data_IF_985318763184
#
_entry.id   IF_985318763184
#
_cell.length_a   1.000
_cell.length_b   1.000
_cell.length_c   1.000
_cell.angle_alpha   90.00
_cell.angle_beta   90.00
_cell.angle_gamma   90.00
#
_symmetry.space_group_name_H-M   'P 1'
#
loop_
_entity.id
_entity.type
_entity.pdbx_description
1 polymer ?
#
# COMPACT_ATOMS: atom_id res chain seq x y z
N UNK A 1 -27.74 0.12 -9.77
CA UNK A 1 -27.33 1.79 -10.09
C UNK A 1 -25.81 1.93 -9.96
N UNK A 2 -25.49 2.76 -10.36
CA UNK A 2 -23.93 2.80 -10.43
C UNK A 2 -23.58 4.35 -10.20
N UNK A 3 -22.55 4.25 -8.82
CA UNK A 3 -21.52 5.05 -7.99
C UNK A 3 -20.35 5.17 -8.50
N UNK A 4 -19.78 6.30 -8.35
CA UNK A 4 -18.41 6.77 -8.07
C UNK A 4 -18.22 6.65 -6.34
N UNK A 5 -17.27 6.19 -5.88
CA UNK A 5 -16.94 6.29 -4.19
C UNK A 5 -17.37 7.82 -3.69
N UNK A 6 -16.85 8.53 -4.02
CA UNK A 6 -17.38 9.95 -3.94
C UNK A 6 -18.08 10.45 -3.86
N UNK A 7 -19.72 9.41 -4.41
CA UNK A 7 -21.08 10.06 -4.03
C UNK A 7 -21.60 8.55 -3.39
N UNK A 8 -21.00 7.77 -2.91
CA UNK A 8 -21.28 6.75 -1.75
C UNK A 8 -21.85 7.48 -0.69
N UNK A 9 -21.48 9.05 0.09
CA UNK A 9 -21.75 9.24 1.66
C UNK A 9 -23.35 9.88 1.19
N UNK A 10 -23.18 10.64 -0.16
CA UNK A 10 -24.75 11.16 -0.43
C UNK A 10 -26.19 10.33 -0.84
N UNK A 11 -25.56 9.14 -1.18
CA UNK A 11 -26.75 8.32 -1.10
C UNK A 11 -26.65 7.42 -0.03
N UNK A 12 -25.62 7.18 0.83
CA UNK A 12 -25.95 6.53 2.06
C UNK A 12 -26.67 7.57 3.33
N UNK A 13 -26.76 8.60 2.90
CA UNK A 13 -27.21 9.85 3.83
C UNK A 13 -29.01 9.75 3.07
N UNK A 14 -29.33 9.26 2.24
CA UNK A 14 -30.45 8.73 2.12
C UNK A 14 -31.17 7.80 1.86
N UNK A 15 -30.68 6.88 1.49
CA UNK A 15 -31.61 5.58 1.43
C UNK A 15 -29.79 3.98 2.35
N UNK A 16 -30.13 2.94 1.69
CA UNK A 16 -29.69 1.97 2.49
C UNK A 16 -30.10 0.84 1.36
N UNK A 17 -29.19 0.28 0.13
CA UNK A 17 -29.49 -0.66 -0.66
C UNK A 17 -29.64 -2.21 -0.18
N UNK A 18 -30.43 -2.55 -0.25
CA UNK A 18 -30.23 -4.31 -0.14
C UNK A 18 -28.71 -5.61 -0.50
N UNK A 19 -28.43 -4.14 -1.32
CA UNK A 19 -26.84 -5.28 -1.63
C UNK A 19 -26.08 -4.01 -2.57
N UNK A 20 -24.85 -4.28 -2.23
CA UNK A 20 -23.58 -3.64 -2.45
C UNK A 20 -22.44 -4.72 -3.41
N UNK A 21 -22.15 -3.45 -4.64
CA UNK A 21 -20.88 -4.28 -4.96
C UNK A 21 -19.54 -2.84 -5.15
N UNK A 22 -18.86 -2.97 -4.33
CA UNK A 22 -17.37 -2.78 -4.31
C UNK A 22 -16.55 -3.37 -5.22
N UNK A 23 -15.76 -2.72 -5.89
CA UNK A 23 -14.74 -3.35 -7.31
C UNK A 23 -13.84 -2.46 -7.29
N UNK A 24 -12.69 -2.37 -8.07
CA UNK A 24 -11.67 -1.68 -8.26
C UNK A 24 -10.09 -2.14 -7.74
N UNK A 25 -9.52 -0.81 -8.39
CA UNK A 25 -7.81 -1.25 -7.99
C UNK A 25 -7.54 -0.62 -7.05
N UNK A 26 -7.89 0.61 -6.09
CA UNK A 26 -7.81 1.07 -5.13
C UNK A 26 -8.17 0.66 -3.93
N UNK A 27 -7.14 0.02 -3.15
CA UNK A 27 -7.71 -0.60 -1.89
C UNK A 27 -7.95 0.33 -1.06
N UNK A 28 -7.45 1.61 -0.54
CA UNK A 28 -8.18 2.67 0.17
C UNK A 28 -9.43 2.47 0.05
N UNK A 29 -9.61 3.40 -1.54
CA UNK A 29 -10.81 3.37 -1.46
C UNK A 29 -12.05 2.73 -1.61
N UNK A 30 -11.57 1.23 -1.90
CA UNK A 30 -12.46 -0.12 -1.85
C UNK A 30 -12.93 -0.14 -0.33
N UNK A 31 -12.00 0.02 0.73
CA UNK A 31 -12.10 -0.11 2.41
C UNK A 31 -13.02 0.64 2.71
N UNK A 32 -12.92 2.02 2.40
CA UNK A 32 -13.74 3.08 3.22
C UNK A 32 -14.54 3.39 2.41
N UNK A 33 -14.95 2.59 1.31
CA UNK A 33 -16.41 2.57 0.34
C UNK A 33 -17.12 1.51 1.41
N UNK A 34 -16.52 0.56 1.63
CA UNK A 34 -17.19 -0.77 2.67
C UNK A 34 -17.40 -0.47 3.93
N UNK A 35 -16.54 0.68 4.93
CA UNK A 35 -16.69 1.26 5.70
C UNK A 35 -17.72 2.24 6.04
N UNK A 36 -18.19 2.90 5.20
CA UNK A 36 -19.14 3.93 5.42
C UNK A 36 -20.38 3.32 4.97
N UNK A 37 -20.68 1.78 4.30
CA UNK A 37 -21.76 0.99 4.14
C UNK A 37 -22.03 0.68 5.39
N UNK A 38 -21.36 -0.16 5.87
CA UNK A 38 -21.46 -0.95 7.34
C UNK A 38 -21.57 0.10 8.18
N UNK A 39 -21.05 1.76 8.27
CA UNK A 39 -21.73 2.39 9.33
C UNK A 39 -22.97 2.64 8.96
N UNK A 40 -23.52 2.84 7.84
CA UNK A 40 -24.81 3.12 7.87
C UNK A 40 -25.86 1.90 7.87
N UNK A 41 -25.50 0.90 7.27
CA UNK A 41 -26.03 0.00 7.89
C UNK A 41 -26.20 -0.35 9.29
N UNK A 42 -24.99 -0.17 10.27
CA UNK A 42 -25.34 -0.48 11.41
C UNK A 42 -26.68 0.70 12.29
N UNK A 43 -26.15 1.74 11.39
CA UNK A 43 -27.20 3.20 12.04
C UNK A 43 -27.99 2.73 11.69
N UNK A 44 -28.58 1.87 10.95
CA UNK A 44 -30.50 1.63 10.66
C UNK A 44 -30.49 -0.19 10.85
N UNK A 45 -29.69 -0.44 11.81
CA UNK A 45 -30.26 -1.51 13.22
C UNK A 45 -29.79 -3.07 12.24
N UNK A 46 -28.66 -2.48 11.61
CA UNK A 46 -27.93 -4.16 10.92
C UNK A 46 -26.74 -4.38 11.94
N UNK A 47 -27.09 -4.98 13.17
CA UNK A 47 -25.55 -5.04 14.22
C UNK A 47 -25.13 -6.23 14.04
N UNK A 48 -25.61 -7.13 13.60
CA UNK A 48 -24.42 -8.30 13.09
C UNK A 48 -24.09 -8.46 11.61
N UNK A 49 -22.80 -9.15 11.81
CA UNK A 49 -21.95 -9.00 10.41
C UNK A 49 -21.40 -10.92 10.30
N UNK A 50 -21.53 -10.82 9.14
CA UNK A 50 -21.06 -12.19 9.00
C UNK A 50 -20.13 -12.16 7.79
N UNK A 51 -18.88 -12.55 7.88
CA UNK A 51 -18.14 -12.27 7.02
C UNK A 51 -17.76 -13.41 5.90
N UNK A 52 -17.43 -13.96 5.03
CA UNK A 52 -17.15 -14.79 3.92
C UNK A 52 -16.14 -14.70 3.10
N UNK A 53 -15.16 -15.14 2.96
CA UNK A 53 -14.16 -14.74 2.10
C UNK A 53 -13.96 -16.42 0.78
N UNK A 54 -14.55 -15.72 -0.11
CA UNK A 54 -14.08 -16.85 -1.33
C UNK A 54 -13.47 -16.88 -2.13
N UNK A 55 -12.59 -18.03 -1.28
CA UNK A 55 -11.22 -18.32 -2.05
C UNK A 55 -11.50 -19.59 -2.91
N UNK A 56 -10.64 -20.18 -3.70
CA UNK A 56 -10.14 -21.41 -4.53
C UNK A 56 -11.36 -22.88 -3.52
N UNK A 57 -12.59 -23.00 -3.94
CA UNK A 57 -13.44 -24.29 -3.43
C UNK A 57 -14.00 -23.86 -2.60
N UNK A 58 -14.29 -22.66 -2.42
CA UNK A 58 -15.39 -22.10 -1.32
C UNK A 58 -16.78 -22.42 -2.04
N UNK A 59 -17.18 -23.06 -0.77
CA UNK A 59 -19.04 -23.30 -0.97
C UNK A 59 -20.20 -22.22 -0.88
N UNK A 60 -20.18 -22.27 -2.20
CA UNK A 60 -21.46 -20.94 -2.31
C UNK A 60 -22.66 -21.44 -1.66
N UNK A 61 -22.89 -22.29 -1.11
CA UNK A 61 -24.37 -22.61 -0.44
C UNK A 61 -24.25 -22.07 0.99
N UNK A 62 -23.04 -21.90 1.49
CA UNK A 62 -22.53 -20.98 2.78
C UNK A 62 -23.38 -19.24 2.46
N UNK A 63 -23.12 -18.87 1.53
CA UNK A 63 -23.45 -17.21 1.20
C UNK A 63 -25.19 -17.26 1.12
N UNK A 64 -25.75 -18.39 0.31
CA UNK A 64 -27.12 -18.31 0.24
C UNK A 64 -27.69 -18.57 1.44
N UNK A 65 -27.19 -20.06 2.74
CA UNK A 65 -27.39 -19.29 4.36
C UNK A 65 -27.42 -18.50 5.05
N UNK A 66 -25.74 -18.11 4.72
CA UNK A 66 -25.81 -16.82 5.61
C UNK A 66 -27.01 -15.03 5.19
N UNK A 67 -26.96 -15.82 3.98
CA UNK A 67 -28.28 -14.49 2.70
C UNK A 67 -29.81 -14.71 3.59
N UNK A 68 -29.98 -16.10 3.84
CA UNK A 68 -31.56 -16.98 4.15
C UNK A 68 -31.50 -15.85 5.79
N UNK A 69 -32.41 -14.91 6.00
CA UNK A 69 -33.04 -14.37 6.75
C UNK A 69 -33.66 -15.23 7.76
N UNK A 70 -33.70 -15.58 9.03
CA UNK A 70 -34.11 -16.69 9.44
C UNK A 70 -33.58 -16.29 11.23
N UNK A 71 -33.10 -15.53 11.99
CA UNK A 71 -32.98 -15.69 12.98
C UNK A 71 -34.33 -15.66 13.98
N UNK A 72 -34.15 -16.50 14.89
CA UNK A 72 -35.76 -16.73 15.56
C UNK A 72 -35.30 -15.11 16.66
N UNK A 73 -34.38 -14.36 16.28
CA UNK A 73 -34.56 -12.97 17.40
C UNK A 73 -34.08 -11.98 16.51
N UNK A 74 -34.46 -12.00 14.92
CA UNK A 74 -35.09 -10.96 13.86
C UNK A 74 -33.18 -9.75 13.63
N UNK A 75 -32.36 -10.07 14.30
CA UNK A 75 -31.72 -9.32 14.44
C UNK A 75 -31.09 -9.35 12.60
N UNK A 76 -31.38 -7.80 11.96
CA UNK A 76 -30.77 -7.52 10.90
C UNK A 76 -29.32 -7.56 10.56
N UNK A 77 -28.88 -8.14 9.80
CA UNK A 77 -27.77 -8.56 9.87
C UNK A 77 -26.92 -7.83 8.20
N UNK A 78 -25.30 -7.33 8.37
CA UNK A 78 -24.48 -7.19 7.19
C UNK A 78 -24.13 -8.77 6.87
N UNK A 79 -24.22 -9.24 5.59
CA UNK A 79 -23.18 -10.24 4.94
C UNK A 79 -22.36 -9.74 3.73
N UNK A 80 -20.70 -9.62 4.48
CA UNK A 80 -19.45 -9.86 3.68
C UNK A 80 -19.13 -10.34 2.98
N UNK A 81 -19.07 -10.51 1.58
CA UNK A 81 -18.62 -11.73 0.47
C UNK A 81 -17.40 -10.77 0.01
N UNK A 82 -16.63 -11.36 0.92
CA UNK A 82 -14.56 -10.73 -0.03
C UNK A 82 -14.23 -12.28 -1.10
N UNK A 83 -13.79 -11.37 -2.23
CA UNK A 83 -13.63 -11.92 -3.37
C UNK A 83 -11.94 -11.45 -3.82
N UNK A 84 -11.07 -12.45 -3.61
CA UNK A 84 -9.34 -12.59 -3.56
C UNK A 84 -9.50 -12.14 -5.28
N UNK A 85 -9.94 -12.24 -5.98
CA UNK A 85 -9.98 -12.03 -7.29
C UNK A 85 -10.72 -11.15 -8.07
N UNK A 86 -10.24 -10.94 -9.38
CA UNK A 86 -11.11 -10.02 -10.06
C UNK A 86 -12.06 -10.95 -11.06
N UNK A 87 -11.41 -12.48 -10.83
CA UNK A 87 -12.59 -13.71 -11.63
C UNK A 87 -13.70 -13.82 -10.62
N UNK A 88 -14.84 -14.27 -11.39
CA UNK A 88 -15.90 -14.63 -10.89
C UNK A 88 -16.59 -15.81 -10.81
N UNK A 89 -16.19 -17.05 -10.46
CA UNK A 89 -16.62 -18.33 -10.68
C UNK A 89 -17.93 -18.50 -11.11
N UNK A 90 -18.33 -19.37 -12.01
CA UNK A 90 -19.58 -19.71 -12.37
C UNK A 90 -21.18 -19.98 -11.28
N UNK A 91 -20.08 -21.15 -10.74
CA UNK A 91 -21.35 -20.99 -9.45
C UNK A 91 -21.73 -19.89 -8.10
N UNK A 92 -20.23 -18.94 -8.43
CA UNK A 92 -20.59 -17.39 -7.61
C UNK A 92 -21.45 -16.58 -7.87
N UNK A 93 -21.42 -16.63 -9.75
CA UNK A 93 -22.13 -15.82 -10.27
C UNK A 93 -23.70 -16.48 -10.42
N UNK A 94 -23.93 -17.91 -10.64
CA UNK A 94 -25.11 -18.35 -10.30
C UNK A 94 -25.86 -17.72 -8.54
N UNK A 95 -25.20 -18.53 -8.15
CA UNK A 95 -25.74 -17.94 -6.28
C UNK A 95 -25.69 -16.75 -6.13
N UNK A 96 -24.85 -14.97 -6.38
CA UNK A 96 -25.26 -13.84 -7.20
C UNK A 96 -26.49 -14.05 -7.30
N UNK A 97 -26.94 -14.14 -8.89
CA UNK A 97 -27.86 -13.64 -9.01
C UNK A 97 -29.04 -14.01 -8.58
N UNK A 98 -29.47 -15.16 -8.24
CA UNK A 98 -30.42 -16.12 -7.23
C UNK A 98 -30.48 -15.21 -6.27
N UNK A 99 -30.13 -14.96 -5.28
CA UNK A 99 -29.19 -14.22 -3.94
C UNK A 99 -29.97 -13.00 -4.35
N UNK A 100 -29.84 -11.96 -5.66
CA UNK A 100 -30.41 -10.68 -5.91
C UNK A 100 -31.73 -10.32 -6.54
N UNK A 101 -32.39 -11.75 -7.18
CA UNK A 101 -33.41 -11.81 -7.40
C UNK A 101 -34.19 -11.64 -6.29
N UNK A 102 -34.28 -12.35 -5.17
CA UNK A 102 -35.00 -11.93 -4.12
C UNK A 102 -34.14 -12.20 -2.66
N UNK A 103 -33.79 -10.68 -2.68
CA UNK A 103 -33.01 -10.00 -1.50
C UNK A 103 -33.98 -10.16 -0.32
N UNK A 104 -33.06 -11.05 0.88
CA UNK A 104 -33.65 -10.80 2.08
C UNK A 104 -33.95 -9.52 2.57
N UNK A 105 -35.05 -8.70 3.58
CA UNK A 105 -35.25 -7.92 3.76
C UNK A 105 -34.28 -6.86 4.86
N UNK A 106 -33.96 -8.44 5.47
CA UNK A 106 -33.39 -7.68 6.88
C UNK A 106 -31.79 -8.32 6.70
N UNK A 107 -31.69 -8.24 5.54
CA UNK A 107 -29.66 -8.45 5.13
C UNK A 107 -29.70 -6.94 4.05
N UNK A 108 -28.12 -7.08 4.78
CA UNK A 108 -27.58 -6.56 3.49
C UNK A 108 -26.27 -6.79 2.80
N UNK A 109 -26.03 -7.35 1.94
CA UNK A 109 -25.08 -8.33 0.63
C UNK A 109 -24.14 -6.98 0.45
N UNK A 110 -22.72 -7.08 0.94
CA UNK A 110 -21.90 -6.03 1.12
C UNK A 110 -20.61 -7.27 0.38
N UNK A 111 -20.32 -7.05 -1.14
CA UNK A 111 -19.35 -7.68 -1.94
C UNK A 111 -18.44 -6.73 -2.07
N UNK A 112 -17.23 -7.32 -2.29
CA UNK A 112 -16.06 -6.57 -2.38
C UNK A 112 -15.25 -7.78 -3.13
N UNK A 113 -14.10 -7.08 -4.17
CA UNK A 113 -13.44 -7.88 -5.61
C UNK A 113 -12.95 -6.60 -5.77
N UNK A 114 -11.11 -7.34 -6.45
CA UNK A 114 -10.62 -6.40 -7.54
C UNK A 114 -11.09 -6.24 -8.69
N UNK A 115 -10.49 -5.32 -9.68
CA UNK A 115 -11.23 -4.94 -10.75
C UNK A 115 -11.59 -6.50 -11.32
N UNK A 116 -12.65 -6.58 -11.77
CA UNK A 116 -12.96 -7.71 -12.86
C UNK A 116 -12.26 -7.93 -14.40
N UNK A 117 -11.47 -8.98 -14.18
CA UNK A 117 -11.16 -9.25 -15.37
C UNK A 117 -11.82 -9.67 -17.09
N UNK A 118 -11.05 -9.41 -18.19
CA UNK A 118 -11.76 -9.67 -19.04
C UNK A 118 -12.29 -8.49 -20.08
N UNK A 119 -12.67 -8.73 -21.04
CA UNK A 119 -13.54 -7.86 -21.74
C UNK A 119 -14.76 -8.02 -21.00
N UNK A 120 -15.79 -7.23 -21.53
CA UNK A 120 -17.16 -6.88 -21.62
C UNK A 120 -17.67 -7.42 -19.94
N UNK A 121 -16.69 -7.33 -19.03
CA UNK A 121 -17.59 -8.50 -17.80
C UNK A 121 -18.37 -7.64 -16.73
N UNK A 122 -18.89 -6.04 -17.58
CA UNK A 122 -20.24 -5.70 -16.97
C UNK A 122 -21.15 -5.66 -17.94
N UNK A 123 -21.26 -7.11 -19.08
CA UNK A 123 -22.16 -7.09 -19.24
C UNK A 123 -22.51 -8.69 -18.85
N UNK A 124 -21.70 -9.13 -18.07
CA UNK A 124 -22.28 -10.52 -17.09
C UNK A 124 -23.35 -10.50 -16.23
N UNK A 125 -24.20 -11.62 -16.47
CA UNK A 125 -25.71 -11.43 -15.73
C UNK A 125 -25.58 -10.97 -14.12
N UNK A 126 -23.93 -11.85 -13.52
CA UNK A 126 -24.20 -11.33 -12.20
C UNK A 126 -23.96 -10.01 -11.54
N UNK A 127 -23.53 -9.29 -12.50
CA UNK A 127 -23.26 -7.90 -12.56
C UNK A 127 -25.06 -7.23 -12.49
N UNK A 128 -24.96 -6.77 -13.88
CA UNK A 128 -25.88 -6.34 -14.38
C UNK A 128 -27.68 -7.04 -12.68
N UNK A 129 -27.19 -8.29 -12.36
CA UNK A 129 -28.38 -8.20 -11.47
C UNK A 129 -27.65 -7.23 -10.04
N UNK A 130 -26.77 -7.14 -10.01
CA UNK A 130 -26.42 -6.01 -8.85
C UNK A 130 -26.69 -4.88 -9.44
N UNK A 131 -26.58 -4.42 -10.55
CA UNK A 131 -27.23 -3.07 -11.21
C UNK A 131 -28.38 -2.64 -10.93
N UNK A 132 -29.07 -4.18 -11.15
CA UNK A 132 -30.87 -3.87 -11.16
C UNK A 132 -31.20 -3.95 -9.63
N UNK A 133 -30.51 -4.58 -8.48
CA UNK A 133 -30.99 -5.06 -7.32
C UNK A 133 -30.50 -4.02 -6.28
N UNK A 134 -29.21 -3.69 -6.61
CA UNK A 134 -28.19 -2.84 -5.86
C UNK A 134 -27.76 -2.13 -6.20
N UNK A 135 -26.81 -1.31 -5.14
CA UNK A 135 -25.67 -0.63 -6.08
C UNK A 135 -24.43 -1.09 -5.85
N UNK A 136 -23.38 -0.54 -6.99
CA UNK A 136 -22.33 -0.70 -7.61
C UNK A 136 -21.32 0.54 -7.39
N UNK A 137 -20.91 0.19 -6.57
CA UNK A 137 -19.09 1.26 -6.20
C UNK A 137 -18.17 0.90 -6.76
N UNK A 138 -17.55 1.97 -8.04
CA UNK A 138 -16.52 1.97 -8.25
C UNK A 138 -15.17 2.67 -7.13
N UNK A 139 -14.49 1.72 -6.70
CA UNK A 139 -12.98 2.12 -6.32
C UNK A 139 -11.83 2.71 -7.08
N UNK A 140 -11.87 3.72 -8.11
CA UNK A 140 -10.93 4.08 -9.03
C UNK A 140 -9.77 4.11 -8.39
N UNK A 141 -8.65 4.11 -9.23
CA UNK A 141 -7.26 4.93 -8.69
C UNK A 141 -7.36 6.36 -8.98
N UNK A 142 -6.54 6.71 -7.95
CA UNK A 142 -7.00 8.61 -8.12
C UNK A 142 -6.03 8.87 -8.63
N UNK A 143 -6.09 9.48 -10.09
CA UNK A 143 -4.90 10.14 -11.34
C UNK A 143 -3.94 11.34 -10.28
N UNK A 144 -2.79 11.20 -10.73
CA UNK A 144 -1.84 11.85 -10.21
C UNK A 144 -2.17 13.29 -10.07
N UNK A 145 -2.66 13.98 -10.95
CA UNK A 145 -3.13 15.34 -11.07
C UNK A 145 -4.58 15.60 -10.44
N UNK A 146 -5.11 14.47 -9.67
CA UNK A 146 -6.34 14.67 -8.54
C UNK A 146 -5.27 14.73 -7.87
N UNK A 147 -4.35 13.90 -6.72
CA UNK A 147 -4.54 13.22 -5.79
C UNK A 147 -3.58 14.71 -4.89
N UNK A 148 -2.98 15.87 -4.91
CA UNK A 148 -3.17 17.11 -4.59
C UNK A 148 -4.79 17.68 -3.86
N UNK A 149 -5.56 17.18 -4.85
CA UNK A 149 -6.98 17.93 -4.32
C UNK A 149 -7.58 17.24 -3.65
N UNK A 150 -7.54 15.85 -3.75
CA UNK A 150 -7.81 14.84 -2.99
C UNK A 150 -7.33 14.62 -1.05
N UNK A 151 -6.02 15.11 -1.43
CA UNK A 151 -5.30 15.50 -0.19
C UNK A 151 -5.98 16.79 0.72
N UNK A 152 -6.29 17.52 0.02
CA UNK A 152 -6.81 19.13 0.26
C UNK A 152 -8.21 18.61 0.58
N UNK A 153 -8.74 17.74 0.16
CA UNK A 153 -10.40 17.41 0.72
C UNK A 153 -10.06 16.92 2.04
N UNK A 154 -9.23 15.74 2.02
CA UNK A 154 -8.89 15.52 3.15
C UNK A 154 -8.60 16.17 4.30
N UNK A 155 -7.80 17.21 4.19
CA UNK A 155 -7.15 17.68 5.16
C UNK A 155 -8.21 18.98 5.72
N UNK A 156 -8.91 18.97 4.91
CA UNK A 156 -10.58 19.89 5.33
C UNK A 156 -11.10 19.03 6.41
N UNK A 157 -11.57 18.01 5.74
CA UNK A 157 -12.35 16.83 6.73
C UNK A 157 -12.09 17.53 8.63
N UNK A 158 -10.69 17.49 8.60
CA UNK A 158 -9.85 17.82 9.92
C UNK A 158 -9.77 19.07 10.41
N UNK A 159 -10.44 19.73 9.64
CA UNK A 159 -9.88 21.20 10.16
C UNK A 159 -8.92 22.62 9.38
N UNK A 160 -8.54 21.17 8.71
CA UNK A 160 -6.49 22.03 8.13
C UNK A 160 -6.95 22.21 6.60
N UNK A 161 -6.52 23.25 6.13
CA UNK A 161 -5.84 24.00 5.08
C UNK A 161 -4.71 24.12 4.15
N UNK A 162 -4.05 23.32 3.17
CA UNK A 162 -2.53 23.46 3.31
C UNK A 162 -2.21 23.98 1.95
N UNK A 163 -1.40 25.07 1.74
CA UNK A 163 -0.91 25.80 0.70
C UNK A 163 -0.98 24.90 -0.59
N UNK A 164 -1.27 25.86 -1.90
CA UNK A 164 -0.83 24.61 -3.33
C UNK A 164 0.07 24.10 -2.89
N UNK A 165 1.41 24.15 -2.85
CA UNK A 165 2.57 23.80 -2.72
C UNK A 165 2.93 22.61 -1.94
N UNK A 166 2.12 23.20 -1.01
CA UNK A 166 2.25 21.73 0.30
C UNK A 166 1.38 20.50 -0.17
N UNK A 167 0.46 21.08 -0.91
CA UNK A 167 -0.68 19.61 -1.18
C UNK A 167 0.24 19.37 -2.87
N UNK A 168 1.02 19.74 -3.37
CA UNK A 168 1.87 19.37 -4.97
C UNK A 168 3.13 18.54 -3.80
N UNK A 169 4.00 18.96 -2.90
CA UNK A 169 4.91 18.49 -2.13
C UNK A 169 4.58 17.49 -1.76
N UNK A 170 3.13 16.77 -1.12
CA UNK A 170 2.53 15.64 -0.03
C UNK A 170 2.15 14.91 -1.19
N UNK A 171 1.37 15.27 -2.48
CA UNK A 171 1.29 14.24 -3.51
C UNK A 171 2.28 13.76 -4.00
N UNK A 172 3.63 14.15 -4.57
CA UNK A 172 5.18 13.77 -5.69
C UNK A 172 5.40 12.91 -3.78
N UNK A 173 5.42 13.05 -3.02
CA UNK A 173 5.90 12.14 -1.79
C UNK A 173 5.20 10.43 -1.63
N UNK A 174 4.04 10.47 -1.69
CA UNK A 174 3.10 9.33 -1.74
C UNK A 174 3.24 8.72 -3.07
N UNK A 175 3.60 9.79 -4.11
CA UNK A 175 3.58 8.70 -5.25
C UNK A 175 2.42 7.98 -5.74
N UNK A 176 1.28 8.13 -5.23
CA UNK A 176 -0.43 7.62 -5.96
C UNK A 176 -0.65 6.55 -4.88
N UNK A 177 0.44 6.38 -3.29
CA UNK A 177 -0.08 5.64 -2.63
C UNK A 177 -0.76 6.30 -1.96
N UNK A 178 -2.64 5.99 -2.02
CA UNK A 178 -3.37 6.49 -1.31
C UNK A 178 -3.30 5.88 -0.09
N UNK A 179 -2.37 5.14 0.58
CA UNK A 179 -2.67 4.46 2.30
C UNK A 179 -1.77 5.53 2.60
N UNK A 180 -0.64 5.51 2.08
CA UNK A 180 0.83 6.64 3.02
C UNK A 180 0.13 7.52 2.83
N UNK A 181 -0.49 8.59 1.74
CA UNK A 181 -0.85 9.97 1.81
C UNK A 181 -2.15 10.07 2.93
N UNK A 182 -3.29 8.67 3.00
CA UNK A 182 -4.10 9.01 4.34
C UNK A 182 -2.73 8.64 5.95
N UNK A 183 -1.98 7.73 5.72
CA UNK A 183 -1.36 8.03 6.88
C UNK A 183 -0.83 9.72 7.29
N UNK A 184 -0.38 10.08 5.81
CA UNK A 184 0.61 11.56 6.07
C UNK A 184 -0.21 12.73 6.73
N UNK A 185 -1.47 12.54 6.18
CA UNK A 185 -2.78 13.10 6.61
C UNK A 185 -3.21 12.88 8.26
N UNK A 186 -3.07 12.10 8.32
CA UNK A 186 -3.34 11.69 9.54
C UNK A 186 -2.21 12.17 11.04
N UNK A 187 -1.27 12.14 10.20
CA UNK A 187 0.24 12.48 11.17
C UNK A 187 -0.23 14.16 11.50
N UNK A 188 -0.91 15.05 10.53
CA UNK A 188 -0.88 16.30 9.95
C UNK A 188 -1.64 16.58 11.41
N UNK A 189 -2.71 15.85 11.46
CA UNK A 189 -4.01 16.27 12.30
C UNK A 189 -3.47 16.03 13.65
N UNK A 190 -2.28 15.34 14.16
CA UNK A 190 -1.59 15.38 15.28
C UNK A 190 -0.46 16.35 15.12
N UNK A 191 0.67 16.63 14.72
CA UNK A 191 1.60 17.12 14.54
C UNK A 191 1.18 18.87 13.90
N UNK A 192 0.20 19.16 13.34
CA UNK A 192 0.33 20.68 12.85
C UNK A 192 -1.41 21.14 13.45
N UNK A 193 -1.00 22.82 13.70
CA UNK A 193 -2.41 22.49 14.28
C UNK A 193 -3.37 23.19 12.88
N UNK A 194 -5.14 23.02 13.57
CA UNK A 194 -6.10 23.34 12.74
C UNK A 194 -5.59 25.00 11.89
N UNK A 195 -5.93 25.40 11.19
CA UNK A 195 -6.00 25.92 9.96
C UNK A 195 -5.40 25.88 9.09
N UNK A 196 -4.35 26.78 8.33
CA UNK A 196 -4.01 27.06 7.40
C UNK A 196 -2.30 26.60 7.86
N UNK A 197 -1.67 25.13 6.96
CA UNK A 197 -0.55 24.67 7.02
C UNK A 197 0.39 25.24 5.66
N UNK A 198 1.57 25.61 5.80
CA UNK A 198 2.57 25.85 5.14
C UNK A 198 3.05 24.75 4.89
N UNK A 199 3.88 24.98 3.48
CA UNK A 199 5.36 23.83 3.04
C UNK A 199 6.40 23.79 4.23
N UNK A 200 6.45 24.66 4.77
CA UNK A 200 7.56 24.63 5.83
C UNK A 200 7.16 23.37 7.13
N UNK A 201 5.81 23.74 7.72
CA UNK A 201 4.74 22.80 8.80
C UNK A 201 4.81 21.48 8.22
N UNK A 202 4.27 21.65 6.50
CA UNK A 202 4.20 20.36 5.79
C UNK A 202 5.63 19.22 6.05
N UNK A 203 6.55 20.17 5.74
CA UNK A 203 8.03 19.33 5.51
C UNK A 203 8.43 18.96 6.85
N UNK A 204 8.27 19.43 8.22
CA UNK A 204 8.72 19.69 9.35
C UNK A 204 7.74 18.19 9.71
N UNK A 205 6.84 18.19 9.67
CA UNK A 205 6.08 17.16 10.08
C UNK A 205 6.04 15.45 9.17
N UNK A 206 6.27 15.62 8.24
CA UNK A 206 6.21 14.48 7.24
C UNK A 206 7.82 13.91 7.21
N UNK A 207 9.06 15.23 7.82
CA UNK A 207 10.40 14.89 7.82
C UNK A 207 10.55 14.48 9.67
N UNK A 208 9.51 14.47 10.43
CA UNK A 208 9.67 14.56 11.99
C UNK A 208 9.41 13.07 12.23
N UNK A 209 9.06 12.57 11.29
CA UNK A 209 8.39 10.95 10.73
C UNK A 209 9.23 10.53 9.51
N UNK A 210 10.50 11.08 9.32
CA UNK A 210 11.20 10.01 8.52
C UNK A 210 11.35 8.97 9.02
N UNK A 211 10.46 8.30 7.87
CA UNK A 211 10.39 6.70 8.17
C UNK A 211 12.22 6.70 7.94
N UNK A 212 12.76 6.37 8.55
CA UNK A 212 13.89 5.70 8.12
C UNK A 212 13.99 4.50 7.49
N UNK A 213 13.51 4.84 5.98
CA UNK A 213 13.76 3.89 4.78
C UNK A 213 14.83 3.11 4.21
N UNK A 214 15.42 1.69 4.12
CA UNK A 214 16.44 1.17 3.23
C UNK A 214 16.54 2.06 2.59
N UNK A 215 15.73 3.27 1.74
CA UNK A 215 16.77 3.87 0.37
C UNK A 215 17.66 5.32 1.23
N UNK A 216 16.16 5.87 2.10
CA UNK A 216 17.76 6.71 2.88
C UNK A 216 18.69 5.89 3.42
N UNK A 217 18.89 5.00 3.73
CA UNK A 217 20.26 4.31 4.32
C UNK A 217 21.10 4.01 3.18
N UNK A 218 20.84 3.06 2.28
CA UNK A 218 21.10 2.47 1.45
C UNK A 218 21.86 4.40 0.82
N UNK A 219 21.29 5.26 0.42
CA UNK A 219 21.60 6.65 -0.16
C UNK A 219 22.88 7.04 0.38
N UNK A 220 22.93 7.02 2.35
CA UNK A 220 23.99 7.68 3.02
C UNK A 220 24.84 6.77 3.03
N UNK A 221 24.37 5.48 2.93
CA UNK A 221 25.86 4.82 2.56
C UNK A 221 26.51 4.54 1.39
N UNK A 222 26.17 4.82 0.26
CA UNK A 222 26.62 5.23 -1.09
C UNK A 222 27.17 6.26 -1.48
N UNK A 223 26.34 7.63 -0.88
CA UNK A 223 27.88 9.16 -0.57
C UNK A 223 28.64 8.88 0.20
N UNK A 224 28.82 7.87 1.62
CA UNK A 224 29.81 8.03 2.59
C UNK A 224 29.29 8.80 3.49
N UNK A 225 28.09 9.33 3.47
CA UNK A 225 27.96 10.28 4.67
C UNK A 225 27.10 9.66 5.98
N UNK A 226 28.70 9.00 6.94
CA UNK A 226 28.21 8.33 7.99
C UNK A 226 27.24 8.87 9.07
N UNK A 227 27.35 10.47 8.90
CA UNK A 227 26.57 10.97 10.07
C UNK A 227 24.44 10.40 9.73
N UNK A 228 24.43 10.85 8.37
CA UNK A 228 23.31 10.53 7.72
C UNK A 228 22.97 8.75 8.21
N UNK A 229 24.09 7.76 7.76
CA UNK A 229 23.62 7.03 7.93
C UNK A 229 23.64 5.88 9.07
N UNK A 230 24.22 6.67 10.01
CA UNK A 230 23.88 6.40 11.52
C UNK A 230 22.64 6.71 12.31
N UNK A 231 21.72 8.01 11.56
CA UNK A 231 20.79 8.80 12.40
C UNK A 231 19.37 7.24 11.73
N UNK A 232 20.12 7.35 10.69
CA UNK A 232 19.06 6.33 9.76
C UNK A 232 19.03 4.74 10.22
N UNK A 233 20.20 3.91 10.66
CA UNK A 233 20.23 2.76 11.17
C UNK A 233 19.69 2.73 12.56
N UNK A 234 20.23 4.05 13.62
CA UNK A 234 19.19 3.78 14.76
C UNK A 234 18.12 3.98 14.39
N UNK A 235 17.36 4.81 13.73
CA UNK A 235 15.75 5.10 13.48
C UNK A 235 15.20 3.81 13.25
N UNK A 236 15.82 3.06 11.77
CA UNK A 236 15.37 1.61 11.56
C UNK A 236 15.50 0.55 12.64
N UNK A 237 16.44 0.85 13.55
CA UNK A 237 16.25 -0.19 14.91
C UNK A 237 15.58 -0.12 15.84
N UNK A 238 14.98 1.51 16.14
CA UNK A 238 13.70 2.05 17.16
C UNK A 238 12.59 1.64 16.58
N UNK A 239 12.33 1.66 15.49
CA UNK A 239 11.17 1.47 14.32
C UNK A 239 10.93 -0.07 14.65
N UNK A 240 12.10 -1.07 15.51
CA UNK A 240 11.72 -2.47 15.30
C UNK A 240 11.73 -3.22 13.86
N UNK A 241 12.84 -2.33 12.89
CA UNK A 241 12.98 -3.31 11.83
C UNK A 241 13.89 -4.72 11.66
N UNK A 242 14.16 -5.52 11.24
CA UNK A 242 14.69 -6.71 11.15
C UNK A 242 16.26 -6.21 10.90
N UNK A 243 17.15 -6.45 11.77
CA UNK A 243 18.26 -6.75 10.81
C UNK A 243 19.23 -7.51 10.26
N UNK A 244 18.04 -8.47 10.17
CA UNK A 244 18.98 -10.04 9.04
C UNK A 244 17.70 -9.18 7.94
N UNK A 245 16.22 -8.22 7.69
CA UNK A 245 16.35 -7.95 6.40
C UNK A 245 16.71 -7.01 5.74
N UNK A 246 17.29 -5.91 6.86
CA UNK A 246 18.12 -4.92 6.15
C UNK A 246 19.02 -5.50 5.72
N UNK A 247 20.12 -6.31 5.95
CA UNK A 247 21.21 -7.08 5.88
C UNK A 247 21.19 -7.72 4.20
N UNK A 248 20.27 -8.58 4.05
CA UNK A 248 19.83 -9.03 3.02
C UNK A 248 19.64 -8.14 1.77
N UNK A 249 18.32 -7.04 2.24
CA UNK A 249 18.41 -5.79 1.03
C UNK A 249 19.67 -5.52 0.59
N UNK A 250 20.70 -4.79 1.52
CA UNK A 250 21.62 -4.83 1.34
C UNK A 250 23.09 -5.22 0.45
N UNK A 251 22.68 -6.84 1.13
CA UNK A 251 23.46 -7.38 0.30
C UNK A 251 23.31 -7.99 -1.52
N UNK A 252 21.62 -7.64 -1.36
CA UNK A 252 21.27 -8.10 -2.50
C UNK A 252 21.71 -7.29 -3.26
N UNK A 253 21.56 -5.75 -3.32
CA UNK A 253 21.69 -4.32 -4.03
C UNK A 253 23.42 -3.90 -4.10
N UNK A 254 23.75 -4.56 -3.77
CA UNK A 254 25.47 -4.80 -3.41
C UNK A 254 26.10 -5.51 -4.72
N UNK A 255 25.68 -6.76 -4.31
CA UNK A 255 26.02 -7.80 -5.29
C UNK A 255 25.92 -7.29 -7.01
N UNK A 256 24.33 -6.68 -6.46
CA UNK A 256 23.90 -6.37 -7.84
C UNK A 256 24.89 -5.06 -9.14
N UNK A 257 25.14 -3.88 -7.76
CA UNK A 257 26.10 -3.41 -8.95
C UNK A 257 27.49 -3.98 -8.83
N UNK A 258 28.03 -4.68 -7.78
CA UNK A 258 28.84 -5.25 -8.26
C UNK A 258 29.12 -5.87 -9.53
N UNK A 259 27.96 -6.66 -10.03
CA UNK A 259 27.85 -7.10 -11.28
C UNK A 259 27.22 -5.93 -12.45
N UNK A 260 26.85 -4.95 -12.56
CA UNK A 260 26.58 -3.66 -13.51
C UNK A 260 27.97 -3.30 -13.23
N UNK A 261 28.44 -3.03 -12.58
CA UNK A 261 30.54 -2.52 -12.65
C UNK A 261 31.23 -3.46 -13.65
N UNK A 262 31.37 -4.82 -13.27
CA UNK A 262 31.41 -5.85 -14.06
C UNK A 262 31.19 -5.62 -15.55
N UNK A 263 29.71 -5.52 -15.85
CA UNK A 263 29.73 -5.32 -16.87
C UNK A 263 29.97 -4.01 -17.55
N UNK A 264 30.36 -2.74 -16.89
CA UNK A 264 30.12 -1.29 -17.58
C UNK A 264 31.90 -1.93 -17.65
N UNK A 265 32.64 -2.61 -16.91
CA UNK A 265 33.83 -2.73 -17.37
C UNK A 265 34.38 -3.73 -18.77
N UNK A 266 33.18 -4.38 -19.26
CA UNK A 266 33.32 -5.03 -20.16
C UNK A 266 32.58 -4.64 -21.47
N UNK A 267 32.03 -2.99 -21.57
CA UNK A 267 31.58 -2.52 -22.46
C UNK A 267 30.24 -2.68 -22.26
N UNK A 268 29.72 -3.19 -21.91
CA UNK A 268 28.19 -3.64 -21.86
C UNK A 268 27.15 -2.06 -21.51
N UNK A 269 25.67 -2.31 -22.15
CA UNK A 269 24.79 -0.62 -21.91
C UNK A 269 24.65 -0.81 -21.02
N UNK A 270 24.69 0.43 -20.12
CA UNK A 270 24.37 0.67 -18.63
C UNK A 270 22.91 0.46 -18.62
N UNK A 271 21.99 0.54 -19.71
CA UNK A 271 20.40 0.22 -19.23
C UNK A 271 20.10 -0.88 -19.54
N UNK A 272 20.81 -1.90 -19.92
CA UNK A 272 20.65 -3.15 -20.29
C UNK A 272 20.94 -3.76 -19.04
N UNK A 273 21.87 -3.53 -18.12
CA UNK A 273 22.70 -3.99 -17.26
C UNK A 273 21.36 -3.43 -15.72
N UNK A 274 20.82 -2.30 -15.82
CA UNK A 274 20.39 -1.70 -14.67
C UNK A 274 18.91 -2.51 -14.69
N UNK A 275 18.50 -2.91 -16.22
CA UNK A 275 17.36 -3.77 -16.95
C UNK A 275 17.37 -5.51 -15.98
N UNK A 276 18.73 -5.98 -16.20
CA UNK A 276 19.18 -7.31 -15.83
C UNK A 276 19.22 -7.42 -14.44
N UNK A 277 19.52 -6.30 -13.61
CA UNK A 277 19.47 -6.48 -12.26
C UNK A 277 18.52 -6.10 -11.72
N UNK A 278 17.20 -5.90 -12.58
CA UNK A 278 15.93 -4.85 -12.02
C UNK A 278 16.51 -3.93 -11.10
N UNK A 279 17.24 -2.45 -11.17
CA UNK A 279 17.43 -1.55 -10.88
C UNK A 279 16.61 -0.70 -11.17
N UNK A 280 15.48 -0.29 -10.72
CA UNK A 280 14.43 0.48 -11.28
C UNK A 280 14.39 2.05 -10.66
N UNK A 281 13.60 2.54 -11.85
CA UNK A 281 14.18 4.46 -11.85
C UNK A 281 14.35 4.61 -10.72
N UNK A 282 13.46 4.54 -9.83
CA UNK A 282 13.56 5.37 -8.28
C UNK A 282 15.10 4.85 -7.99
N UNK A 283 15.16 3.75 -7.60
CA UNK A 283 17.14 3.73 -7.27
C UNK A 283 18.46 3.84 -8.25
N UNK A 284 18.23 4.43 -9.45
CA UNK A 284 19.00 4.32 -10.52
C UNK A 284 19.72 5.32 -9.76
N UNK A 285 19.92 6.59 -9.42
CA UNK A 285 20.09 7.63 -9.07
C UNK A 285 21.19 7.69 -7.81
N UNK A 286 21.01 6.64 -6.84
CA UNK A 286 21.58 6.16 -5.82
C UNK A 286 22.87 5.29 -6.57
N UNK A 287 22.53 4.26 -7.05
CA UNK A 287 22.95 3.41 -8.22
C UNK A 287 24.17 3.95 -8.55
N UNK A 288 23.89 4.83 -10.02
CA UNK A 288 24.83 5.74 -9.90
C UNK A 288 25.85 6.38 -9.72
N UNK A 289 25.26 7.09 -8.33
CA UNK A 289 26.51 7.37 -7.53
C UNK A 289 27.43 6.38 -6.55
N UNK A 290 26.78 5.01 -6.23
CA UNK A 290 27.34 4.13 -5.67
C UNK A 290 28.52 3.89 -6.67
N UNK A 291 28.26 3.49 -8.04
CA UNK A 291 28.93 2.86 -9.37
C UNK A 291 30.31 4.35 -9.25
N UNK A 292 30.04 5.50 -9.48
CA UNK A 292 30.91 6.15 -9.84
C UNK A 292 32.29 6.21 -8.49
N UNK A 293 32.06 6.21 -7.29
CA UNK A 293 32.87 5.98 -6.00
C UNK A 293 33.83 4.71 -5.75
N UNK A 294 32.25 3.71 -5.96
CA UNK A 294 32.98 2.42 -5.78
C UNK A 294 33.35 1.31 -6.39
N UNK A 295 34.31 0.39 -6.31
CA UNK A 295 35.09 -0.36 -7.80
C UNK A 295 34.38 -1.55 -7.24
N UNK A 296 34.35 -2.95 -8.28
CA UNK A 296 33.70 -4.07 -8.35
C UNK A 296 34.44 -4.79 -7.09
N UNK A 297 35.83 -4.50 -6.61
CA UNK A 297 36.29 -5.67 -5.45
C UNK A 297 35.53 -4.65 -4.74
N UNK A 298 35.33 -3.42 -4.03
CA UNK A 298 34.70 -2.96 -3.00
C UNK A 298 33.19 -3.83 -2.75
N UNK A 299 33.00 -3.48 -3.78
CA UNK A 299 31.27 -3.60 -4.03
C UNK A 299 30.82 -5.01 -3.58
N UNK A 300 31.87 -5.89 -4.12
CA UNK A 300 31.72 -7.73 -3.86
C UNK A 300 32.44 -7.84 -2.18
N UNK A 301 33.56 -6.97 -1.73
CA UNK A 301 33.51 -7.48 -0.89
C UNK A 301 32.86 -6.93 0.79
N UNK A 302 32.23 -6.06 0.49
CA UNK A 302 31.10 -5.54 1.22
C UNK A 302 29.92 -6.06 0.96
N UNK A 303 29.67 -6.79 -0.16
CA UNK A 303 28.20 -7.85 -0.19
C UNK A 303 28.81 -8.91 0.68
N UNK A 304 30.02 -9.71 0.42
CA UNK A 304 30.13 -11.01 1.18
C UNK A 304 30.35 -10.37 3.09
N UNK A 305 31.04 -9.03 3.55
CA UNK A 305 30.57 -8.90 4.66
C UNK A 305 29.18 -8.12 4.97
N UNK A 306 27.92 -7.74 4.69
CA UNK A 306 26.87 -8.04 4.78
C UNK A 306 25.85 -9.30 4.92
N UNK A 307 26.54 -10.51 3.66
CA UNK A 307 26.34 -11.50 4.16
C UNK A 307 26.52 -12.34 5.35
N UNK A 308 27.60 -12.00 6.17
CA UNK A 308 27.98 -12.61 7.15
C UNK A 308 27.49 -11.62 8.71
N UNK A 309 26.82 -10.27 8.24
CA UNK A 309 26.08 -9.70 9.63
C UNK A 309 24.37 -10.46 9.15
N UNK A 310 24.13 -10.97 8.38
CA UNK A 310 22.69 -11.33 7.87
C UNK A 310 22.95 -12.77 8.79
N UNK A 311 24.01 -13.40 8.65
CA UNK A 311 23.87 -14.72 9.43
C UNK A 311 23.74 -14.97 10.60
N UNK A 312 25.04 -13.41 11.40
CA UNK A 312 24.84 -13.38 12.82
C UNK A 312 23.27 -12.98 13.14
N UNK A 313 22.91 -11.95 12.33
CA UNK A 313 20.95 -11.50 12.58
C UNK A 313 20.32 -12.72 12.59
N UNK A 314 20.38 -13.59 11.93
CA UNK A 314 19.43 -15.16 11.77
C UNK A 314 19.93 -16.44 13.07
N UNK A 315 21.23 -15.40 13.90
CA UNK A 315 21.69 -16.77 14.80
C UNK A 315 22.78 -17.63 14.34
N UNK A 316 23.28 -17.70 13.40
CA UNK A 316 24.57 -18.49 12.89
C UNK A 316 25.63 -18.08 12.58
N UNK A 317 25.75 -16.85 13.72
CA UNK A 317 27.14 -16.31 12.86
C UNK A 317 26.96 -15.58 14.84
N UNK A 318 28.71 -14.95 14.80
CA UNK A 318 28.93 -14.11 16.18
C UNK A 318 28.70 -12.57 16.01
N UNK A 319 28.48 -12.25 17.24
CA UNK A 319 28.44 -10.74 16.82
C UNK A 319 27.43 -10.06 16.87
N UNK A 320 26.94 -8.52 17.31
CA UNK A 320 25.78 -7.99 17.16
C UNK A 320 25.64 -7.53 15.61
N UNK A 321 24.42 -7.56 14.94
CA UNK A 321 24.42 -7.31 13.66
C UNK A 321 24.40 -5.88 13.34
N UNK A 322 23.15 -4.93 14.25
CA UNK A 322 23.29 -3.36 14.48
C UNK A 322 25.17 -2.74 14.63
N UNK A 323 25.46 -3.40 15.16
CA UNK A 323 26.97 -3.23 15.39
C UNK A 323 28.13 -3.55 14.07
N UNK A 324 27.58 -4.70 13.18
CA UNK A 324 27.93 -4.79 12.13
C UNK A 324 27.87 -4.14 11.15
N UNK A 325 26.35 -3.52 10.85
CA UNK A 325 25.88 -2.70 9.93
C UNK A 325 26.23 -1.25 10.16
N UNK A 326 26.59 -0.86 11.57
CA UNK A 326 27.15 0.61 11.98
C UNK A 326 29.19 0.75 11.25
N UNK A 327 29.61 -0.89 11.74
CA UNK A 327 30.30 -0.47 11.13
C UNK A 327 30.83 -0.37 9.47
N UNK A 328 30.28 -1.54 8.84
CA UNK A 328 29.63 -1.32 6.70
C UNK A 328 29.94 0.41 6.93
N UNK A 329 29.20 1.29 7.28
CA UNK A 329 28.97 2.63 7.29
C UNK A 329 29.89 3.37 7.48
N UNK A 330 31.03 3.15 8.51
CA UNK A 330 32.45 3.61 8.64
C UNK A 330 33.46 3.20 7.53
N UNK A 331 33.53 2.26 6.89
CA UNK A 331 34.10 2.18 5.90
C UNK A 331 34.27 2.51 4.73
N UNK A 332 32.73 2.66 4.39
CA UNK A 332 32.06 3.30 3.15
C UNK A 332 32.40 4.46 3.64
N UNK A 333 32.24 5.40 4.62
CA UNK A 333 32.77 6.81 4.86
C UNK A 333 34.43 6.95 4.07
N UNK A 334 35.30 6.12 4.76
CA UNK A 334 36.64 6.17 4.84
C UNK A 334 37.46 5.83 3.57
N UNK A 335 36.62 5.27 2.60
CA UNK A 335 37.15 4.77 1.09
C UNK A 335 36.94 5.57 0.51
N UNK A 336 37.31 6.80 0.45
CA UNK A 336 37.72 8.33 -0.84
C UNK A 336 39.44 8.49 -0.77
N UNK A 337 39.90 7.06 -0.86
CA UNK A 337 40.85 7.41 -1.36
C UNK A 337 41.79 6.09 -1.53
N UNK A 338 42.21 5.95 -2.96
CA UNK A 338 43.72 5.37 -3.41
C UNK A 338 42.42 4.04 -4.20
#
# INVERSE_FOLDING_TARGET
MRLRAEQLDAHLAKTLACAYLVYGDEPLVALEAADAIRAAARARGHEEREVLTAERGFDWSALAHACAGGSLFAAKKVVELRLGSGRMPAAGAHALVELLERPAQDVVLLASMPKPEGKDWWKAHWFTAFEAAGVIVEAAAVARTRLPRWIGERLARQGQRASPEALEYLAARVEGNLLAAKQEIAKLALLAPQGEIGLAQVREAVASVARYDFDALAEALYDGDLARYARALAGLQGEGESAASLAWRLGEELAALGRVQEGLAAGEPKEALFSAERIYRAAQPRCERALARLSASRLREAAVRVARIERSAKGVGTGDPWDGLLRLGLEFAHGSGT
#
